data_IF_094210386782
#
_entry.id   IF_094210386782
#
_cell.length_a   1.000
_cell.length_b   1.000
_cell.length_c   1.000
_cell.angle_alpha   90.00
_cell.angle_beta   90.00
_cell.angle_gamma   90.00
#
_symmetry.space_group_name_H-M   'P 1'
#
loop_
_entity.id
_entity.type
_entity.pdbx_description
1 polymer ?
#
# COMPACT_ATOMS: atom_id res chain seq x y z
N UNK A 1 -0.88 2.34 -19.92
CA UNK A 1 -0.89 3.27 -19.00
C UNK A 1 -2.11 3.55 -18.07
N UNK A 2 -3.57 3.70 -19.01
CA UNK A 2 -4.57 4.12 -19.18
C UNK A 2 -4.84 2.84 -18.27
N UNK A 3 -5.07 1.65 -19.22
CA UNK A 3 -5.74 0.63 -19.12
C UNK A 3 -5.42 0.04 -17.99
N UNK A 4 -3.68 -0.29 -17.73
CA UNK A 4 -3.31 -0.50 -16.33
C UNK A 4 -3.47 -0.20 -15.06
N UNK A 5 -3.70 1.02 -14.73
CA UNK A 5 -4.14 1.64 -13.74
C UNK A 5 -5.47 1.70 -13.37
N UNK A 6 -6.36 1.59 -14.64
CA UNK A 6 -7.88 1.40 -14.81
C UNK A 6 -8.04 -0.34 -14.00
N UNK A 7 -7.22 -1.23 -14.70
CA UNK A 7 -7.10 -2.38 -14.18
C UNK A 7 -6.52 -2.91 -12.33
N UNK A 8 -5.59 -2.16 -12.23
CA UNK A 8 -5.24 -1.95 -11.03
C UNK A 8 -5.99 -1.42 -10.03
N UNK A 9 -6.72 -0.15 -10.54
CA UNK A 9 -7.73 0.40 -9.62
C UNK A 9 -8.96 -0.50 -9.50
N UNK A 10 -9.04 -1.60 -10.37
CA UNK A 10 -10.45 -2.40 -9.65
C UNK A 10 -10.16 -3.62 -9.37
N UNK A 11 -8.81 -3.99 -9.35
CA UNK A 11 -8.53 -4.86 -7.94
C UNK A 11 -7.92 -4.55 -6.70
N UNK A 12 -7.72 -3.19 -6.26
CA UNK A 12 -7.70 -2.22 -5.47
C UNK A 12 -8.79 -2.03 -4.65
N UNK A 13 -10.43 -1.89 -5.45
CA UNK A 13 -11.21 -1.76 -5.10
C UNK A 13 -11.85 -3.12 -4.60
N UNK A 14 -11.64 -4.01 -5.16
CA UNK A 14 -11.92 -5.87 -4.66
C UNK A 14 -11.04 -6.25 -3.79
N UNK A 15 -9.82 -6.15 -3.57
CA UNK A 15 -8.85 -5.99 -2.50
C UNK A 15 -9.41 -5.62 -1.12
N UNK A 16 -9.72 -4.03 -0.89
CA UNK A 16 -10.07 -3.62 0.15
C UNK A 16 -12.08 -4.25 0.52
N UNK A 17 -12.38 -4.84 -0.16
CA UNK A 17 -13.88 -5.47 0.02
C UNK A 17 -12.85 -6.47 1.01
N UNK A 18 -12.22 -7.37 0.70
CA UNK A 18 -11.61 -8.99 1.29
C UNK A 18 -11.13 -8.73 2.50
N UNK A 19 -10.55 -7.47 3.04
CA UNK A 19 -10.36 -7.59 4.24
C UNK A 19 -11.50 -7.58 5.61
N UNK A 20 -10.98 -8.50 6.11
CA UNK A 20 -12.01 -8.99 7.64
C UNK A 20 -11.54 -7.66 8.65
N UNK A 21 -12.41 -7.46 9.71
CA UNK A 21 -12.24 -5.99 10.61
C UNK A 21 -11.32 -6.59 11.53
N UNK A 22 -10.85 -7.48 11.44
CA UNK A 22 -9.67 -7.83 12.51
C UNK A 22 -8.47 -7.55 11.92
N UNK A 23 -8.50 -7.02 10.63
CA UNK A 23 -7.27 -6.29 10.28
C UNK A 23 -7.41 -4.98 10.35
N UNK A 24 -8.48 -4.55 10.37
CA UNK A 24 -8.65 -2.90 9.94
C UNK A 24 -8.69 -2.19 11.85
N UNK A 25 -8.82 -3.07 12.83
CA UNK A 25 -8.79 -3.07 14.34
C UNK A 25 -8.31 -3.62 15.10
N UNK A 26 -7.61 -3.82 16.13
CA UNK A 26 -6.69 -4.75 16.63
C UNK A 26 -7.10 -4.44 18.25
N UNK A 27 -7.51 -5.39 19.21
CA UNK A 27 -7.75 -5.29 20.15
C UNK A 27 -6.76 -5.71 21.34
N UNK A 28 -6.44 -4.79 22.15
CA UNK A 28 -5.19 -5.40 23.09
C UNK A 28 -5.78 -5.79 24.17
N UNK A 29 -4.73 -6.94 24.78
CA UNK A 29 -5.32 -7.37 25.98
C UNK A 29 -4.92 -6.34 27.28
N UNK A 30 -5.73 -6.48 28.22
CA UNK A 30 -6.11 -5.21 29.03
C UNK A 30 -6.11 -3.66 28.71
N UNK A 31 -6.36 -3.19 27.21
CA UNK A 31 -6.57 -2.04 27.05
C UNK A 31 -8.16 -1.85 26.78
N UNK A 32 -8.58 -0.51 27.04
CA UNK A 32 -9.83 -0.76 26.83
C UNK A 32 -9.63 -0.28 25.11
N UNK A 33 -10.62 -0.36 24.51
CA UNK A 33 -11.00 0.00 22.77
C UNK A 33 -10.65 -0.27 21.54
N UNK A 34 -10.69 -0.49 20.46
CA UNK A 34 -9.95 -0.88 19.48
C UNK A 34 -9.24 -0.42 18.27
N UNK A 35 -8.04 -0.59 18.59
CA UNK A 35 -7.20 0.49 18.02
C UNK A 35 -6.68 -0.03 16.76
N UNK A 36 -6.55 1.29 15.65
CA UNK A 36 -6.27 0.98 14.29
C UNK A 36 -4.96 1.10 13.81
N UNK A 37 -4.67 -0.41 13.44
CA UNK A 37 -2.86 -0.39 13.29
C UNK A 37 -2.48 -0.37 11.70
N UNK A 38 -2.03 0.73 11.05
CA UNK A 38 -2.01 0.57 9.73
C UNK A 38 -1.40 -0.20 9.23
N UNK A 39 0.42 -0.86 9.63
CA UNK A 39 0.42 -1.50 8.87
C UNK A 39 -0.18 -3.05 9.02
N UNK A 40 -0.94 -2.91 10.01
CA UNK A 40 -1.33 -4.57 10.02
C UNK A 40 -2.91 -4.71 9.04
N UNK A 41 -3.33 -3.40 8.81
CA UNK A 41 -4.15 -3.50 7.77
C UNK A 41 -3.57 -3.48 6.50
N UNK A 42 -2.22 -2.66 6.06
CA UNK A 42 -1.65 -2.48 4.69
C UNK A 42 -1.03 -4.07 4.86
N UNK A 43 -0.73 -4.95 5.77
CA UNK A 43 -0.07 -6.56 5.35
C UNK A 43 -1.49 -7.13 4.71
N UNK A 44 -2.47 -7.22 5.13
CA UNK A 44 -3.88 -7.84 4.66
C UNK A 44 -3.62 -6.75 3.59
N UNK A 45 -3.70 -6.20 3.14
CA UNK A 45 -4.41 -5.08 1.72
C UNK A 45 -3.22 -5.84 1.07
N UNK A 46 -2.01 -5.61 0.99
CA UNK A 46 -0.97 -6.62 0.10
C UNK A 46 -1.23 -7.71 -0.03
N UNK A 47 -1.39 -8.61 1.22
CA UNK A 47 -1.77 -10.18 0.54
C UNK A 47 -2.90 -10.38 -0.02
N UNK A 48 -3.88 -9.11 -0.26
CA UNK A 48 -5.30 -9.85 -0.99
C UNK A 48 -4.66 -8.94 -2.26
N UNK A 49 -4.51 -8.14 -2.57
CA UNK A 49 -3.85 -7.50 -3.67
C UNK A 49 -3.12 -7.96 -4.35
N UNK A 50 -1.73 -9.35 -3.72
CA UNK A 50 -1.08 -10.11 -4.32
C UNK A 50 -1.82 -11.39 -5.07
N UNK A 51 -2.94 -11.79 -4.44
CA UNK A 51 -3.65 -12.46 -4.75
C UNK A 51 -4.46 -12.32 -6.35
N UNK A 52 -4.86 -11.10 -6.23
CA UNK A 52 -5.54 -10.48 -7.27
C UNK A 52 -5.18 -10.17 -8.55
N UNK A 53 -3.54 -9.43 -8.13
CA UNK A 53 -2.71 -9.00 -9.57
C UNK A 53 -2.32 -10.07 -10.20
N UNK A 54 -2.30 -11.49 -9.74
CA UNK A 54 -1.58 -12.71 -10.40
C UNK A 54 -0.56 -12.28 -10.70
N UNK A 55 0.40 -13.81 -10.97
CA UNK A 55 1.77 -13.83 -11.67
C UNK A 55 2.32 -12.87 -13.09
N UNK A 56 0.48 -13.08 -13.86
CA UNK A 56 0.44 -12.66 -15.15
C UNK A 56 0.72 -10.65 -15.63
N UNK A 57 0.61 -10.06 -14.17
CA UNK A 57 0.53 -8.42 -13.80
C UNK A 57 1.97 -8.27 -14.46
N UNK A 58 1.95 -7.31 -15.13
CA UNK A 58 3.33 -6.48 -15.60
C UNK A 58 3.55 -5.99 -14.56
N UNK A 59 3.14 -5.29 -13.68
CA UNK A 59 3.92 -4.53 -11.94
C UNK A 59 4.12 -5.28 -11.32
N UNK A 60 5.11 -5.25 -10.57
CA UNK A 60 4.91 -5.98 -9.40
C UNK A 60 4.85 -5.11 -8.16
N UNK A 61 3.90 -5.45 -7.17
CA UNK A 61 3.84 -4.71 -5.62
C UNK A 61 4.59 -4.96 -4.66
N UNK A 62 5.15 -3.90 -4.77
CA UNK A 62 6.13 -3.57 -3.49
C UNK A 62 5.66 -3.19 -1.95
N UNK A 63 6.12 -3.70 -0.60
CA UNK A 63 5.86 -3.09 0.08
C UNK A 63 6.79 -2.40 0.87
N UNK A 64 7.07 -1.21 2.00
CA UNK A 64 7.84 -0.61 2.86
C UNK A 64 9.25 -0.56 1.82
N UNK A 65 8.89 0.03 0.34
CA UNK A 65 10.23 -0.39 -0.62
C UNK A 65 11.45 0.68 -0.04
N UNK A 66 12.33 0.86 0.61
CA UNK A 66 13.73 1.84 0.63
C UNK A 66 13.98 2.33 -0.22
N UNK A 67 13.86 3.60 -0.70
CA UNK A 67 13.71 4.48 -1.49
C UNK A 67 15.47 5.48 -1.20
N UNK A 68 15.83 5.24 -0.22
CA UNK A 68 16.75 6.16 0.28
C UNK A 68 18.21 6.71 -0.83
N UNK A 69 18.24 5.28 -1.38
CA UNK A 69 19.50 5.19 -2.55
C UNK A 69 19.00 5.93 -3.34
N UNK A 70 17.73 6.12 -3.81
CA UNK A 70 16.94 6.25 -5.54
C UNK A 70 17.29 8.32 -5.72
N UNK A 71 18.19 8.18 -6.45
CA UNK A 71 18.67 9.79 -6.63
C UNK A 71 17.60 10.92 -6.99
N UNK A 72 16.54 10.20 -8.03
CA UNK A 72 15.17 11.12 -7.96
C UNK A 72 14.17 10.68 -7.59
N UNK A 73 13.98 9.78 -6.41
CA UNK A 73 13.11 9.41 -5.15
C UNK A 73 13.57 10.62 -4.15
N UNK A 74 14.33 10.45 -3.54
CA UNK A 74 15.44 11.29 -2.60
C UNK A 74 15.00 12.61 -2.26
N UNK A 75 15.35 12.99 -3.83
CA UNK A 75 15.06 14.39 -4.44
C UNK A 75 13.68 15.09 -4.36
N UNK A 76 13.36 14.59 -4.49
CA UNK A 76 11.64 14.86 -4.96
C UNK A 76 10.52 14.36 -3.68
N UNK A 77 10.68 13.33 -3.19
CA UNK A 77 9.98 13.14 -1.91
C UNK A 77 10.61 12.85 -0.60
N UNK A 78 11.90 12.94 -0.31
CA UNK A 78 12.46 13.06 0.66
C UNK A 78 12.83 11.32 1.04
N UNK A 79 13.64 11.23 2.20
CA UNK A 79 13.64 9.55 2.42
C UNK A 79 12.47 8.68 3.17
N UNK A 80 11.57 9.03 2.56
CA UNK A 80 9.98 8.45 2.89
C UNK A 80 9.73 6.97 2.30
N UNK A 81 9.56 6.25 3.18
CA UNK A 81 9.48 4.83 2.72
C UNK A 81 7.62 4.60 2.49
N UNK A 82 7.20 4.57 1.12
CA UNK A 82 5.85 4.42 0.96
C UNK A 82 5.24 3.22 1.40
N UNK A 83 3.92 3.05 1.53
CA UNK A 83 3.53 1.73 2.49
C UNK A 83 3.65 1.04 1.09
N UNK A 84 3.14 0.86 0.02
CA UNK A 84 3.06 0.14 -0.89
C UNK A 84 3.36 1.37 -2.12
N UNK A 85 4.29 0.19 -3.65
CA UNK A 85 4.62 0.57 -4.71
C UNK A 85 4.47 -0.39 -5.75
N UNK A 86 3.57 0.16 -6.89
CA UNK A 86 3.25 -0.63 -7.93
C UNK A 86 4.35 -0.21 -9.29
N UNK A 87 5.26 -0.43 -9.46
CA UNK A 87 6.10 -0.51 -10.39
C UNK A 87 6.70 -1.69 -11.61
N UNK A 88 7.32 -1.11 -12.59
CA UNK A 88 8.09 -2.16 -13.23
C UNK A 88 9.37 -2.16 -13.10
N UNK A 89 10.14 -3.28 -12.19
CA UNK A 89 11.24 -3.79 -11.75
C UNK A 89 12.37 -3.42 -12.87
N UNK A 90 13.64 -2.57 -12.93
CA UNK A 90 14.39 -2.40 -13.90
C UNK A 90 14.16 -1.09 -14.63
N UNK A 91 13.26 -0.51 -14.75
CA UNK A 91 13.44 0.94 -15.33
C UNK A 91 12.34 1.64 -14.41
N UNK A 92 13.50 3.28 -14.45
CA UNK A 92 13.20 4.27 -13.34
C UNK A 92 11.74 4.87 -13.61
N UNK A 93 11.44 4.77 -14.95
CA UNK A 93 10.51 6.16 -15.63
C UNK A 93 9.45 4.81 -15.24
N UNK A 94 8.81 3.55 -15.06
CA UNK A 94 7.93 3.06 -15.29
C UNK A 94 7.10 2.58 -13.80
N UNK A 95 6.99 3.76 -13.10
CA UNK A 95 5.76 3.76 -11.71
C UNK A 95 4.54 3.75 -11.94
N UNK A 96 3.65 2.87 -11.31
CA UNK A 96 2.56 3.19 -11.79
C UNK A 96 1.77 3.89 -10.85
N UNK A 97 1.72 3.48 -9.53
CA UNK A 97 0.94 3.73 -8.19
C UNK A 97 1.83 3.83 -7.01
N UNK A 98 1.73 5.00 -6.47
CA UNK A 98 2.29 4.98 -4.70
C UNK A 98 1.01 5.18 -3.98
N UNK A 99 0.82 4.17 -3.14
CA UNK A 99 0.12 4.25 -1.78
C UNK A 99 0.55 4.49 -0.94
N UNK A 100 -0.37 5.37 0.23
CA UNK A 100 -0.12 5.53 1.68
C UNK A 100 -1.53 5.58 2.37
N UNK A 101 -1.13 4.70 3.37
CA UNK A 101 -2.56 4.80 4.47
C UNK A 101 -2.72 4.72 5.60
N UNK A 102 -3.97 5.68 5.88
CA UNK A 102 -3.75 6.46 6.97
C UNK A 102 -5.61 6.20 7.26
N UNK A 103 -5.18 6.10 8.60
CA UNK A 103 -6.37 6.03 9.51
C UNK A 103 -7.38 7.56 9.61
N UNK A 104 -8.54 7.82 9.62
CA UNK A 104 -9.02 9.19 9.42
C UNK A 104 -9.22 9.51 11.53
N UNK A 105 -8.86 8.54 12.03
CA UNK A 105 -9.11 8.87 13.69
C UNK A 105 -7.17 9.53 14.17
N UNK A 106 -5.93 9.46 13.44
CA UNK A 106 -4.88 9.05 13.05
C UNK A 106 -4.67 10.65 12.45
N UNK A 107 -6.00 11.33 11.58
CA UNK A 107 -4.88 12.65 11.32
C UNK A 107 -5.93 13.89 12.23
N UNK A 108 -4.78 14.02 12.95
CA UNK A 108 -4.75 15.09 13.97
C UNK A 108 -4.53 16.17 12.68
N UNK A 109 -5.70 17.51 12.45
CA UNK A 109 -5.52 18.33 11.80
C UNK A 109 -4.06 19.15 12.17
N UNK A 110 -3.54 18.69 10.43
CA UNK A 110 -2.27 19.76 10.12
C UNK A 110 -2.43 21.20 9.83
#
# INVERSE_FOLDING_TARGET
MENDFDYFVEQFKKAITMIDEKYISVSMYQLPGKRYRERVYCYELYHQLRKLLDDDYEYMLDGELDKKAHPIIEKNIGAKIPDFVVHYRSYMEHNLVIIEVKSIKNIKDN
#
